data_IF_686103820535
#
_entry.id   IF_686103820535
#
_cell.length_a   1.000
_cell.length_b   1.000
_cell.length_c   1.000
_cell.angle_alpha   90.00
_cell.angle_beta   90.00
_cell.angle_gamma   90.00
#
_symmetry.space_group_name_H-M   'P 1'
#
loop_
_entity.id
_entity.type
_entity.pdbx_description
1 polymer ?
#
# COMPACT_ATOMS: atom_id res chain seq x y z
N UNK A 1 33.94 64.95 -31.32
CA UNK A 1 33.88 64.52 -30.22
C UNK A 1 32.04 64.24 -30.18
N UNK A 2 31.67 63.21 -30.20
CA UNK A 2 29.79 63.12 -30.07
C UNK A 2 29.88 61.82 -29.15
N UNK A 3 29.23 62.69 -27.51
CA UNK A 3 29.08 62.02 -26.69
C UNK A 3 27.26 61.06 -26.93
N UNK A 4 27.74 59.78 -26.47
CA UNK A 4 26.92 58.44 -26.64
C UNK A 4 26.88 58.60 -25.08
N UNK A 5 25.51 59.00 -24.61
CA UNK A 5 24.44 58.35 -23.18
C UNK A 5 24.14 57.36 -23.69
N UNK A 6 24.35 55.92 -23.07
CA UNK A 6 23.91 55.10 -22.44
C UNK A 6 22.89 54.96 -21.45
N UNK A 7 21.60 54.85 -22.12
CA UNK A 7 20.27 54.76 -20.86
C UNK A 7 20.24 53.40 -20.29
N UNK A 8 20.24 53.25 -19.52
CA UNK A 8 19.98 51.68 -18.82
C UNK A 8 18.63 51.82 -18.25
N UNK A 9 18.12 50.61 -18.87
CA UNK A 9 16.43 50.38 -18.60
C UNK A 9 16.37 49.66 -17.16
N UNK A 10 16.07 50.10 -16.33
CA UNK A 10 15.78 49.07 -15.21
C UNK A 10 14.11 48.69 -15.66
N UNK A 11 14.80 47.38 -16.08
CA UNK A 11 13.44 46.53 -16.06
C UNK A 11 12.66 46.60 -14.08
N UNK A 12 11.36 47.07 -14.17
CA UNK A 12 10.35 46.97 -12.80
C UNK A 12 10.18 45.46 -13.00
N UNK A 13 10.35 44.39 -12.48
CA UNK A 13 9.49 42.94 -12.31
C UNK A 13 8.68 42.85 -11.25
N UNK A 14 7.14 43.15 -11.38
CA UNK A 14 6.33 43.17 -10.60
C UNK A 14 5.96 41.59 -10.02
N UNK A 15 6.87 40.99 -9.57
CA UNK A 15 6.57 40.06 -8.58
C UNK A 15 5.17 40.03 -7.86
N UNK A 16 4.32 39.71 -9.00
CA UNK A 16 2.78 39.33 -8.15
C UNK A 16 2.50 38.30 -7.60
N UNK A 17 2.67 38.70 -6.06
CA UNK A 17 2.65 37.51 -5.36
C UNK A 17 0.85 37.09 -5.28
N UNK A 18 0.57 36.11 -6.08
CA UNK A 18 -1.14 35.80 -5.60
C UNK A 18 -0.86 34.88 -4.75
N UNK A 19 -1.46 35.49 -3.66
CA UNK A 19 -2.13 34.73 -2.45
C UNK A 19 -2.60 34.10 -2.53
N UNK A 20 -2.94 32.65 -3.69
CA UNK A 20 -4.10 31.98 -3.30
C UNK A 20 -4.45 31.66 -1.86
N UNK A 21 -6.07 32.08 -1.27
CA UNK A 21 -6.66 31.46 -0.49
C UNK A 21 -6.32 30.08 -0.92
N UNK A 22 -5.28 29.56 0.11
CA UNK A 22 -5.95 27.82 0.92
C UNK A 22 -6.77 27.85 1.26
N UNK A 23 -8.10 26.95 1.21
CA UNK A 23 -9.02 26.74 1.32
C UNK A 23 -8.59 26.14 2.61
N UNK A 24 -9.75 26.21 3.72
CA UNK A 24 -9.45 24.98 4.95
C UNK A 24 -9.56 23.64 4.34
N UNK A 25 -8.80 22.35 4.98
CA UNK A 25 -9.13 21.42 4.81
C UNK A 25 -10.48 20.93 4.95
N UNK A 26 -11.38 19.85 4.54
CA UNK A 26 -12.84 19.87 4.67
C UNK A 26 -13.01 18.44 4.83
N UNK A 27 -13.88 17.75 5.50
CA UNK A 27 -14.32 16.47 5.50
C UNK A 27 -15.93 16.30 4.62
N UNK A 28 -15.57 15.12 3.77
CA UNK A 28 -16.33 14.89 2.49
C UNK A 28 -16.95 13.44 3.06
N UNK A 29 -18.53 13.38 3.33
CA UNK A 29 -18.76 12.26 3.65
C UNK A 29 -19.35 11.67 2.46
N UNK A 30 -19.11 10.18 2.86
CA UNK A 30 -19.20 9.37 1.70
C UNK A 30 -19.83 8.15 1.93
N UNK A 31 -21.15 7.68 1.74
CA UNK A 31 -21.72 6.51 2.02
C UNK A 31 -22.05 5.17 1.14
N UNK A 32 -21.74 5.75 -0.33
CA UNK A 32 -21.58 4.91 -1.54
C UNK A 32 -20.74 5.10 -2.60
N UNK A 33 -20.55 4.04 -3.80
CA UNK A 33 -19.64 4.05 -4.57
C UNK A 33 -19.78 5.77 -5.76
N UNK A 34 -20.90 6.18 -5.70
CA UNK A 34 -21.46 7.16 -6.35
C UNK A 34 -20.62 8.45 -5.65
N UNK A 35 -20.81 8.94 -4.21
CA UNK A 35 -20.43 9.78 -3.16
C UNK A 35 -18.74 10.00 -3.58
N UNK A 36 -18.32 8.52 -3.40
CA UNK A 36 -16.86 8.26 -3.13
C UNK A 36 -16.10 8.84 -4.35
N UNK A 37 -16.80 8.23 -6.16
CA UNK A 37 -15.98 8.81 -6.98
C UNK A 37 -16.66 10.48 -7.13
N UNK A 38 -17.84 10.88 -6.76
CA UNK A 38 -18.01 12.25 -6.34
C UNK A 38 -17.28 13.02 -5.81
N UNK A 39 -16.84 12.70 -4.82
CA UNK A 39 -15.85 13.05 -3.57
C UNK A 39 -14.69 13.27 -3.81
N UNK A 40 -13.95 11.98 -5.03
CA UNK A 40 -12.67 12.50 -5.50
C UNK A 40 -12.40 13.39 -6.56
N UNK A 41 -13.16 13.78 -7.64
CA UNK A 41 -13.62 14.68 -8.39
C UNK A 41 -13.56 16.33 -7.79
N UNK A 42 -14.26 16.34 -6.66
CA UNK A 42 -14.22 17.66 -5.79
C UNK A 42 -12.85 18.23 -5.04
N UNK A 43 -12.68 16.86 -4.35
CA UNK A 43 -11.75 16.98 -3.00
C UNK A 43 -10.62 18.07 -3.82
N UNK A 44 -10.34 18.93 -2.99
CA UNK A 44 -8.87 20.19 -2.49
C UNK A 44 -7.97 19.48 -2.05
N UNK A 45 -6.77 19.90 -1.72
CA UNK A 45 -5.42 20.19 -1.16
C UNK A 45 -5.96 19.89 0.40
N UNK A 46 -5.63 18.79 1.29
CA UNK A 46 -5.94 18.99 2.50
C UNK A 46 -7.52 18.20 2.57
N UNK A 47 -8.19 17.80 1.86
CA UNK A 47 -9.26 17.66 2.66
C UNK A 47 -9.45 15.94 2.93
N UNK A 48 -10.47 15.81 3.28
CA UNK A 48 -10.43 14.00 4.10
C UNK A 48 -11.75 13.88 3.28
N UNK A 49 -11.53 12.36 2.79
CA UNK A 49 -12.90 12.02 2.37
C UNK A 49 -13.18 10.97 3.11
N UNK A 50 -14.36 10.52 4.02
CA UNK A 50 -14.61 10.31 5.31
C UNK A 50 -15.86 9.10 4.80
N UNK A 51 -15.62 7.66 5.09
CA UNK A 51 -16.25 6.83 4.55
C UNK A 51 -17.56 6.77 5.82
N UNK A 52 -18.95 6.47 5.50
CA UNK A 52 -19.78 6.44 6.58
C UNK A 52 -20.56 5.70 6.69
N UNK A 53 -20.47 4.34 5.41
CA UNK A 53 -21.15 3.23 5.74
C UNK A 53 -20.16 2.05 4.71
N UNK A 54 -20.30 0.84 5.11
CA UNK A 54 -19.66 -0.33 4.04
C UNK A 54 -20.55 -0.09 2.59
N UNK A 55 -19.74 -0.27 1.53
CA UNK A 55 -20.79 -0.52 0.35
C UNK A 55 -19.85 -1.27 -0.56
N UNK A 56 -20.58 -1.99 -1.52
CA UNK A 56 -20.06 -2.48 -2.88
C UNK A 56 -20.07 -1.48 -3.56
N UNK A 57 -18.62 -1.72 -4.79
CA UNK A 57 -18.25 -0.88 -5.92
C UNK A 57 -18.61 -2.21 -6.89
N UNK A 58 -19.06 -1.21 -8.32
CA UNK A 58 -19.61 -2.57 -9.20
C UNK A 58 -18.47 -2.24 -10.71
N UNK A 59 -17.33 -1.54 -10.16
CA UNK A 59 -16.14 -1.46 -11.19
C UNK A 59 -15.00 -0.61 -10.15
N UNK A 60 -14.34 -0.54 -11.16
CA UNK A 60 -12.79 0.04 -10.64
C UNK A 60 -13.65 1.76 -10.21
N UNK A 61 -13.23 1.96 -8.65
CA UNK A 61 -13.02 3.44 -8.49
C UNK A 61 -11.61 3.61 -8.56
N UNK A 62 -11.37 4.63 -9.39
CA UNK A 62 -10.35 5.68 -9.58
C UNK A 62 -10.09 6.78 -8.64
N UNK A 63 -9.20 7.06 -7.81
CA UNK A 63 -8.60 8.02 -6.91
C UNK A 63 -7.57 8.80 -8.06
N UNK A 64 -7.89 10.45 -8.39
CA UNK A 64 -7.01 11.58 -9.09
C UNK A 64 -6.54 12.36 -8.63
N UNK A 65 -7.36 12.47 -7.53
CA UNK A 65 -7.07 13.61 -6.35
C UNK A 65 -5.49 13.18 -6.11
N UNK A 66 -4.85 14.63 -5.43
CA UNK A 66 -3.88 14.42 -4.66
C UNK A 66 -3.83 15.06 -3.51
N UNK A 67 -2.77 14.90 -2.63
CA UNK A 67 -2.86 15.78 -1.26
C UNK A 67 -4.07 15.91 -0.44
N UNK A 68 -4.68 14.71 -0.51
CA UNK A 68 -6.06 14.36 0.26
C UNK A 68 -5.99 12.91 0.98
N UNK A 69 -6.86 12.79 2.06
CA UNK A 69 -6.95 11.57 3.31
C UNK A 69 -8.33 10.91 2.77
N UNK A 70 -7.74 9.79 2.38
CA UNK A 70 -9.35 8.65 2.47
C UNK A 70 -9.62 7.74 3.91
N UNK A 71 -10.36 8.55 4.66
CA UNK A 71 -10.24 7.72 6.11
C UNK A 71 -11.94 6.43 5.61
N UNK A 72 -11.36 5.21 6.13
CA UNK A 72 -12.34 4.49 5.87
C UNK A 72 -12.92 4.26 7.50
N UNK A 73 -12.93 4.97 8.56
CA UNK A 73 -13.63 4.88 9.93
C UNK A 73 -13.70 3.20 10.18
N UNK A 74 -13.06 2.55 9.26
CA UNK A 74 -12.95 0.94 9.89
C UNK A 74 -14.40 0.07 8.85
N UNK A 75 -14.53 0.84 7.85
CA UNK A 75 -15.40 0.31 7.23
C UNK A 75 -15.12 -0.13 5.60
N UNK A 76 -16.24 -0.95 5.30
CA UNK A 76 -15.83 -1.89 3.89
C UNK A 76 -16.16 -1.13 2.70
N UNK A 77 -14.88 -0.92 1.93
CA UNK A 77 -15.62 -1.58 0.30
C UNK A 77 -15.23 -2.78 -0.30
N UNK A 78 -16.41 -3.20 -0.48
CA UNK A 78 -16.77 -4.75 -1.29
C UNK A 78 -16.59 -4.48 -2.71
N UNK A 79 -15.89 -5.20 -3.39
CA UNK A 79 -15.86 -5.80 -4.38
C UNK A 79 -15.98 -6.88 -5.37
N UNK A 80 -17.23 -7.20 -5.77
CA UNK A 80 -17.80 -8.32 -6.12
C UNK A 80 -17.88 -8.58 -7.82
N UNK A 81 -17.17 -7.96 -8.76
CA UNK A 81 -17.22 -8.12 -10.31
C UNK A 81 -15.79 -8.48 -10.54
N UNK A 82 -15.71 -9.06 -11.87
CA UNK A 82 -14.64 -9.82 -12.33
C UNK A 82 -13.82 -8.41 -13.18
N UNK A 83 -12.65 -8.69 -13.33
CA UNK A 83 -11.70 -8.08 -14.44
C UNK A 83 -12.16 -8.24 -15.38
N UNK A 84 -12.49 -6.98 -16.20
CA UNK A 84 -12.93 -6.89 -17.82
C UNK A 84 -11.84 -6.30 -18.83
N UNK A 85 -10.70 -5.44 -17.94
CA UNK A 85 -9.48 -4.86 -18.67
C UNK A 85 -8.54 -4.79 -17.70
N UNK A 86 -7.03 -3.83 -18.52
CA UNK A 86 -6.22 -3.26 -17.34
C UNK A 86 -6.58 -1.98 -16.78
N UNK A 87 -7.91 -1.55 -17.35
CA UNK A 87 -8.51 0.03 -17.02
C UNK A 87 -9.96 -0.48 -15.80
N UNK A 88 -9.93 -1.64 -15.42
CA UNK A 88 -10.95 -2.33 -14.66
C UNK A 88 -10.82 -3.57 -14.03
N UNK A 89 -9.05 -3.63 -13.10
CA UNK A 89 -8.58 -4.44 -12.88
C UNK A 89 -8.50 -4.82 -11.58
N UNK A 90 -8.77 -3.89 -10.28
CA UNK A 90 -8.58 -3.72 -8.86
C UNK A 90 -10.30 -3.08 -8.52
N UNK A 91 -10.56 -3.20 -7.11
CA UNK A 91 -11.19 -2.60 -6.37
C UNK A 91 -10.91 -0.71 -6.67
N UNK A 92 -9.97 -0.37 -6.46
CA UNK A 92 -9.44 0.72 -6.07
C UNK A 92 -8.00 1.07 -7.03
N UNK A 93 -8.37 1.94 -7.50
CA UNK A 93 -7.30 2.44 -8.51
C UNK A 93 -6.67 3.83 -8.34
N UNK A 94 -5.35 3.75 -7.63
CA UNK A 94 -4.43 5.34 -7.55
C UNK A 94 -3.65 6.05 -8.17
N UNK A 95 -3.83 6.60 -8.95
CA UNK A 95 -3.09 7.76 -9.50
C UNK A 95 -2.79 8.72 -9.30
N UNK A 96 -2.84 9.80 -8.20
CA UNK A 96 -2.36 10.74 -7.73
C UNK A 96 -1.70 10.75 -6.43
N UNK A 97 -1.18 12.14 -6.24
CA UNK A 97 0.56 12.30 -5.34
C UNK A 97 -0.09 12.09 -3.80
N UNK A 98 0.60 11.97 -3.07
CA UNK A 98 0.67 12.19 -1.63
C UNK A 98 -1.18 11.55 -1.28
N UNK A 99 -1.25 10.56 -1.67
CA UNK A 99 -2.62 9.99 -1.00
C UNK A 99 -2.75 9.50 0.15
N UNK A 100 -3.42 9.72 1.19
CA UNK A 100 -3.07 9.17 2.45
C UNK A 100 -4.46 8.04 2.32
N UNK A 101 -4.22 6.81 3.06
CA UNK A 101 -5.87 5.70 2.60
C UNK A 101 -5.74 5.54 4.38
N UNK A 102 -5.98 5.22 5.16
CA UNK A 102 -6.63 4.67 6.54
C UNK A 102 -7.67 4.23 7.36
N UNK A 103 -7.39 2.98 7.82
CA UNK A 103 -8.37 2.68 8.36
C UNK A 103 -9.36 1.73 7.77
N UNK A 104 -9.25 1.70 6.41
CA UNK A 104 -9.92 0.86 5.18
C UNK A 104 -9.93 -0.34 5.62
N UNK A 105 -11.23 -1.10 5.29
CA UNK A 105 -10.96 -2.40 4.79
C UNK A 105 -11.28 -2.81 3.30
N UNK A 106 -10.90 -3.48 2.00
CA UNK A 106 -10.97 -3.46 0.86
C UNK A 106 -10.95 -5.19 0.86
N UNK A 107 -12.51 -6.00 0.35
CA UNK A 107 -12.81 -6.88 0.07
C UNK A 107 -13.16 -7.55 -0.86
N UNK A 108 -12.19 -8.55 -1.89
CA UNK A 108 -12.78 -9.04 -2.99
C UNK A 108 -13.68 -10.33 -2.77
N UNK A 109 -14.47 -10.71 -1.77
CA UNK A 109 -15.50 -11.49 -1.68
C UNK A 109 -14.96 -13.25 -2.14
N UNK A 110 -14.02 -13.22 -2.25
CA UNK A 110 -13.42 -14.89 -2.35
C UNK A 110 -12.47 -14.82 -4.05
N UNK A 111 -12.65 -13.66 -4.63
CA UNK A 111 -12.05 -13.18 -5.79
C UNK A 111 -12.58 -13.89 -7.30
N UNK A 112 -12.18 -13.61 -7.93
CA UNK A 112 -12.14 -14.46 -9.47
C UNK A 112 -11.40 -14.82 -9.72
N UNK A 113 -10.91 -16.19 -10.64
CA UNK A 113 -10.03 -17.22 -10.72
C UNK A 113 -9.49 -16.42 -12.30
N UNK A 114 -8.36 -16.57 -12.40
CA UNK A 114 -7.55 -16.23 -13.78
C UNK A 114 -8.52 -16.42 -14.83
N UNK A 115 -9.01 -15.87 -15.67
CA UNK A 115 -7.83 -14.54 -16.27
C UNK A 115 -8.84 -12.85 -15.72
N UNK A 116 -9.49 -13.52 -14.81
CA UNK A 116 -10.90 -12.64 -14.04
C UNK A 116 -10.70 -11.69 -12.92
N UNK A 117 -9.71 -12.31 -12.61
CA UNK A 117 -9.02 -11.56 -11.20
C UNK A 117 -9.24 -10.18 -10.82
N UNK A 118 -9.46 -9.68 -9.81
CA UNK A 118 -9.31 -8.33 -9.90
C UNK A 118 -7.60 -8.46 -8.35
N UNK A 119 -7.18 -7.55 -8.46
CA UNK A 119 -6.87 -6.39 -7.57
C UNK A 119 -7.51 -5.78 -6.62
N UNK A 120 -7.09 -6.12 -5.38
CA UNK A 120 -7.81 -5.38 -4.46
C UNK A 120 -7.28 -3.46 -4.69
N UNK A 121 -6.22 -3.08 -4.37
CA UNK A 121 -5.42 -1.50 -4.40
C UNK A 121 -4.71 -1.97 -5.79
N UNK A 122 -4.71 -1.28 -6.68
CA UNK A 122 -3.62 -0.64 -7.77
C UNK A 122 -3.29 0.24 -7.77
N UNK A 123 -2.09 0.59 -7.08
CA UNK A 123 -1.36 2.38 -7.16
C UNK A 123 -0.40 2.24 -8.14
N UNK A 124 -0.98 3.20 -9.03
CA UNK A 124 -0.06 3.28 -10.45
C UNK A 124 0.63 4.82 -10.63
N UNK A 125 2.17 4.40 -10.94
CA UNK A 125 2.62 5.99 -10.80
C UNK A 125 2.44 7.02 -10.21
N UNK A 126 2.49 6.83 -9.09
CA UNK A 126 2.16 7.84 -7.97
C UNK A 126 3.23 7.56 -7.11
N UNK A 127 3.34 8.99 -6.24
CA UNK A 127 4.05 9.36 -5.00
C UNK A 127 3.57 9.39 -3.66
N UNK A 128 4.39 9.15 -2.95
CA UNK A 128 3.93 9.65 -1.43
C UNK A 128 2.63 8.98 -1.18
N UNK A 129 2.51 7.75 -1.42
CA UNK A 129 0.96 7.07 -0.99
C UNK A 129 1.34 6.57 0.17
N UNK A 130 0.16 6.97 1.22
CA UNK A 130 0.85 6.22 2.37
C UNK A 130 -0.84 5.46 2.56
N UNK A 131 -0.79 3.94 3.07
CA UNK A 131 -1.83 2.99 3.56
C UNK A 131 -1.49 2.93 5.25
N UNK A 132 -2.75 3.16 5.65
CA UNK A 132 -2.44 3.05 7.45
C UNK A 132 -3.31 2.33 7.90
N UNK A 133 -3.03 0.84 8.59
CA UNK A 133 -4.30 0.31 9.35
C UNK A 133 -5.45 0.06 8.10
N UNK A 134 -4.84 -0.46 6.73
CA UNK A 134 -5.52 -0.71 5.59
C UNK A 134 -5.79 -2.36 5.66
N UNK A 135 -6.76 -3.17 5.50
CA UNK A 135 -7.07 -4.46 5.16
C UNK A 135 -7.24 -4.97 4.04
N UNK A 136 -6.79 -5.61 3.24
CA UNK A 136 -6.64 -5.87 1.70
C UNK A 136 -7.34 -7.69 1.68
N UNK A 137 -8.13 -8.12 1.37
CA UNK A 137 -8.35 -9.65 1.72
C UNK A 137 -9.28 -9.81 0.43
N UNK A 138 -9.46 -11.11 0.06
CA UNK A 138 -10.23 -12.03 -0.55
C UNK A 138 -10.40 -12.01 -2.18
N UNK A 139 -8.86 -11.41 -3.00
CA UNK A 139 -8.75 -10.89 -4.17
C UNK A 139 -8.34 -11.94 -5.03
N UNK A 140 -8.62 -12.60 -5.68
CA UNK A 140 -7.78 -13.31 -7.05
C UNK A 140 -6.81 -13.20 -7.15
N UNK A 141 -6.02 -11.85 -7.35
CA UNK A 141 -5.06 -11.13 -7.46
C UNK A 141 -4.12 -11.02 -6.52
N UNK A 142 -3.24 -9.79 -6.65
CA UNK A 142 -2.73 -9.41 -5.60
C UNK A 142 -3.88 -8.60 -4.78
N UNK A 143 -3.22 -8.51 -3.46
CA UNK A 143 -4.20 -7.37 -2.56
C UNK A 143 -4.10 -6.26 -2.85
N UNK A 144 -2.20 -6.11 -2.81
CA UNK A 144 -1.86 -4.60 -3.19
C UNK A 144 -0.87 -4.70 -4.24
N UNK A 145 -1.18 -3.71 -5.48
CA UNK A 145 -0.04 -3.76 -6.17
C UNK A 145 0.57 -2.40 -6.31
N UNK A 146 1.82 -2.29 -5.55
CA UNK A 146 3.35 -1.12 -6.24
C UNK A 146 3.65 -0.58 -7.71
N UNK A 147 2.60 -0.39 -8.43
CA UNK A 147 2.96 -0.37 -10.24
C UNK A 147 3.78 0.62 -10.43
N UNK A 148 4.87 0.69 -10.27
CA UNK A 148 5.97 1.74 -10.44
C UNK A 148 5.85 2.85 -9.77
N UNK A 149 5.14 3.10 -8.10
CA UNK A 149 5.02 3.72 -7.26
C UNK A 149 5.66 3.99 -6.36
N UNK A 150 5.52 5.02 -5.23
CA UNK A 150 6.39 4.75 -3.79
C UNK A 150 5.38 5.20 -2.83
N UNK A 151 5.22 3.64 -2.21
CA UNK A 151 4.19 3.75 -1.10
C UNK A 151 4.66 3.09 0.02
N UNK A 152 4.37 4.07 1.47
CA UNK A 152 4.59 3.53 2.62
C UNK A 152 3.29 2.61 3.03
N UNK A 153 3.49 1.58 3.86
CA UNK A 153 2.56 0.54 4.37
C UNK A 153 2.55 0.94 5.86
N UNK A 154 2.03 1.28 6.41
CA UNK A 154 1.84 1.65 7.98
C UNK A 154 0.89 0.36 8.97
N UNK A 155 0.89 -0.51 9.40
CA UNK A 155 0.33 -1.44 10.08
C UNK A 155 -0.74 -2.76 9.09
N UNK A 156 -0.53 -2.65 7.83
CA UNK A 156 -0.72 -3.10 6.65
C UNK A 156 -1.50 -4.69 6.64
N UNK A 157 -2.93 -5.37 6.54
CA UNK A 157 -3.25 -6.52 6.78
C UNK A 157 -3.46 -7.19 5.33
N UNK A 158 -2.96 -8.28 5.13
CA UNK A 158 -3.41 -9.08 3.81
C UNK A 158 -3.81 -10.13 4.05
N UNK A 159 -4.65 -10.46 3.17
CA UNK A 159 -5.17 -12.23 3.68
C UNK A 159 -5.78 -12.89 2.38
N UNK A 160 -5.84 -14.15 2.37
CA UNK A 160 -6.78 -14.95 0.86
C UNK A 160 -6.46 -14.32 -0.16
N UNK A 161 -5.23 -13.91 -0.28
CA UNK A 161 -5.40 -13.13 -1.79
C UNK A 161 -4.65 -14.65 -2.41
N UNK A 162 -5.16 -14.31 -3.81
CA UNK A 162 -4.93 -15.32 -4.86
C UNK A 162 -3.30 -15.45 -5.46
N UNK A 163 -2.95 -14.20 -6.01
CA UNK A 163 -1.47 -14.14 -5.71
C UNK A 163 -0.45 -13.68 -5.04
N UNK A 164 -0.75 -12.35 -4.82
CA UNK A 164 -0.08 -12.30 -3.74
C UNK A 164 -0.63 -11.30 -2.68
N UNK A 165 -0.24 -10.58 -1.41
CA UNK A 165 -0.55 -9.89 -0.34
C UNK A 165 -0.22 -8.68 -0.81
N UNK A 166 1.07 -8.25 -1.20
CA UNK A 166 1.78 -7.13 -2.02
C UNK A 166 2.70 -7.36 -3.31
N UNK A 167 2.49 -7.12 -4.61
CA UNK A 167 3.30 -7.38 -5.54
C UNK A 167 4.20 -5.31 -5.73
N UNK A 168 5.18 -5.69 -6.18
CA UNK A 168 6.03 -4.17 -5.59
C UNK A 168 6.74 -4.52 -7.36
N UNK A 169 6.24 -4.26 -8.15
CA UNK A 169 7.13 -4.23 -9.69
C UNK A 169 6.95 -2.89 -10.52
N UNK A 170 7.14 -2.70 -11.16
CA UNK A 170 6.89 -2.16 -13.01
C UNK A 170 5.88 -2.82 -13.40
N UNK A 171 4.80 -2.44 -13.76
CA UNK A 171 4.03 -3.13 -15.09
C UNK A 171 5.10 -2.83 -16.44
N UNK A 172 4.09 -3.70 -17.46
CA UNK A 172 4.19 -3.02 -18.83
C UNK A 172 4.54 -1.83 -19.46
N UNK A 173 5.41 -1.60 -19.68
CA UNK A 173 5.60 0.38 -20.16
C UNK A 173 6.06 0.75 -19.26
N UNK A 174 6.12 0.49 -17.90
CA UNK A 174 6.38 1.77 -16.46
C UNK A 174 7.86 2.13 -16.51
N UNK A 175 8.11 2.68 -16.56
CA UNK A 175 9.63 3.10 -15.71
C UNK A 175 9.89 3.88 -14.55
N UNK A 176 8.71 4.21 -13.71
CA UNK A 176 9.12 5.04 -12.99
C UNK A 176 9.37 3.81 -11.68
N UNK A 177 10.01 4.23 -10.91
CA UNK A 177 10.44 3.32 -9.33
C UNK A 177 9.48 2.54 -8.52
N UNK A 178 9.26 1.20 -8.58
CA UNK A 178 8.21 0.42 -7.72
C UNK A 178 8.95 0.65 -6.43
N UNK A 179 8.44 1.83 -4.70
CA UNK A 179 9.44 1.31 -4.06
C UNK A 179 8.26 0.97 -2.94
N UNK A 180 8.50 0.05 -1.94
CA UNK A 180 7.46 -0.35 -1.09
C UNK A 180 8.35 0.24 0.14
N UNK A 181 7.96 1.37 1.34
CA UNK A 181 8.79 0.79 2.45
C UNK A 181 7.35 0.47 3.55
N UNK A 182 7.99 -0.36 3.95
CA UNK A 182 7.07 -0.78 5.47
C UNK A 182 7.28 -0.48 6.70
N UNK A 183 6.52 -0.30 7.37
CA UNK A 183 6.78 0.25 8.64
C UNK A 183 5.62 -0.21 9.56
N UNK A 184 5.67 -0.03 10.87
CA UNK A 184 4.63 -0.46 11.97
C UNK A 184 4.68 -1.64 11.54
N UNK A 185 3.97 -3.00 12.39
CA UNK A 185 3.81 -4.06 12.20
C UNK A 185 3.10 -4.61 11.41
N UNK A 186 3.03 -5.41 9.85
CA UNK A 186 1.99 -5.97 9.16
C UNK A 186 1.28 -7.37 9.51
N UNK A 187 0.34 -7.62 9.16
CA UNK A 187 -0.63 -8.91 9.49
C UNK A 187 -0.17 -9.50 8.32
N UNK A 188 0.04 -11.00 8.03
CA UNK A 188 0.17 -11.24 6.45
C UNK A 188 -0.45 -12.47 6.92
N UNK A 189 -0.74 -13.39 6.00
CA UNK A 189 -1.00 -14.83 5.91
C UNK A 189 -1.30 -15.27 4.06
N UNK A 190 -1.20 -14.67 3.18
CA UNK A 190 -0.50 -14.62 1.93
C UNK A 190 -0.24 -16.15 1.49
N UNK A 191 -0.24 -16.20 0.62
CA UNK A 191 0.83 -17.74 0.63
C UNK A 191 2.07 -17.06 -0.07
N UNK A 192 2.32 -15.83 -0.78
CA UNK A 192 3.05 -14.86 -1.35
C UNK A 192 3.01 -13.71 -0.73
N UNK A 193 3.37 -13.15 0.42
CA UNK A 193 3.26 -12.05 1.14
C UNK A 193 3.13 -10.86 0.63
N UNK A 194 5.15 -10.73 0.41
CA UNK A 194 5.34 -9.24 -0.34
C UNK A 194 6.59 -9.41 -1.42
N UNK A 195 6.17 -9.77 -2.53
CA UNK A 195 6.58 -9.94 -4.12
C UNK A 195 6.86 -9.63 -5.23
N UNK A 196 8.07 -9.23 -5.44
CA UNK A 196 9.16 -8.90 -6.44
C UNK A 196 9.31 -9.82 -7.79
N UNK A 197 8.74 -9.50 -8.95
CA UNK A 197 9.27 -10.02 -10.02
C UNK A 197 10.30 -10.22 -10.85
N UNK A 198 10.94 -8.76 -10.27
CA UNK A 198 11.97 -8.27 -11.66
C UNK A 198 13.34 -7.99 -10.26
N UNK A 199 13.92 -8.56 -9.60
CA UNK A 199 15.00 -7.40 -8.91
C UNK A 199 16.56 -6.86 -9.53
N UNK A 200 16.35 -6.87 -10.94
CA UNK A 200 16.67 -6.23 -11.34
C UNK A 200 16.29 -4.89 -12.22
N UNK A 201 15.26 -4.28 -11.89
CA UNK A 201 14.45 -3.25 -12.06
C UNK A 201 14.60 -2.86 -11.17
N UNK A 202 13.97 -1.56 -11.65
CA UNK A 202 14.26 -0.02 -10.37
C UNK A 202 13.06 -0.38 -9.24
N UNK A 203 13.10 -1.60 -8.13
CA UNK A 203 12.32 -1.61 -7.54
C UNK A 203 13.05 -2.03 -6.14
N UNK A 204 12.32 -1.48 -4.81
CA UNK A 204 13.26 -1.70 -3.69
C UNK A 204 11.42 -2.09 -2.72
N UNK A 205 12.12 -2.92 -1.44
CA UNK A 205 11.41 -3.32 -0.41
C UNK A 205 11.82 -2.49 0.46
N UNK A 206 12.03 -1.90 1.51
CA UNK A 206 12.24 -1.20 2.29
C UNK A 206 11.53 -1.82 4.02
N UNK A 207 12.20 -2.52 4.71
CA UNK A 207 11.29 -3.05 6.02
C UNK A 207 12.53 -2.48 6.83
N UNK A 208 11.68 -1.49 7.79
CA UNK A 208 12.52 -0.87 8.69
C UNK A 208 12.65 -1.74 9.69
N UNK A 209 11.62 -2.42 10.28
CA UNK A 209 11.54 -3.09 11.69
C UNK A 209 12.52 -4.45 11.33
N UNK A 210 12.83 -4.67 10.19
CA UNK A 210 13.51 -6.12 9.98
C UNK A 210 12.35 -7.59 10.64
N UNK A 211 10.91 -7.44 9.89
CA UNK A 211 9.95 -8.21 10.29
C UNK A 211 10.32 -9.09 9.18
N UNK A 212 10.45 -9.11 8.20
CA UNK A 212 10.56 -10.01 6.55
C UNK A 212 12.42 -10.67 6.74
N UNK A 213 11.96 -11.49 6.28
CA UNK A 213 13.11 -12.61 5.55
C UNK A 213 12.71 -12.50 4.09
N UNK A 214 13.87 -12.85 3.30
CA UNK A 214 13.53 -12.57 1.96
C UNK A 214 14.45 -13.75 1.24
N UNK A 215 13.89 -14.36 -0.13
CA UNK A 215 14.50 -15.44 -0.77
C UNK A 215 14.40 -15.17 -1.96
N UNK A 216 15.11 -15.46 -2.93
CA UNK A 216 14.79 -16.01 -4.47
C UNK A 216 14.14 -17.30 -4.39
N UNK A 217 13.06 -16.98 -4.81
CA UNK A 217 12.08 -18.16 -5.29
C UNK A 217 11.66 -19.24 -6.26
N UNK A 218 12.37 -18.25 -7.58
CA UNK A 218 12.53 -18.97 -8.93
C UNK A 218 10.95 -19.60 -9.13
N UNK A 219 10.08 -18.58 -9.41
CA UNK A 219 8.51 -19.37 -9.48
C UNK A 219 8.59 -19.57 -10.35
N UNK A 220 7.88 -21.12 -10.74
CA UNK A 220 7.77 -21.24 -11.82
C UNK A 220 8.85 -21.59 -13.25
N UNK A 221 10.36 -21.34 -12.39
CA UNK A 221 11.32 -21.43 -13.52
C UNK A 221 11.36 -20.15 -14.84
N UNK A 222 10.70 -19.01 -14.23
CA UNK A 222 9.98 -18.07 -15.45
C UNK A 222 10.18 -16.78 -14.74
N UNK A 223 11.12 -16.36 -13.58
CA UNK A 223 11.66 -15.37 -12.98
C UNK A 223 12.57 -15.41 -12.17
N UNK A 224 13.80 -15.36 -13.12
CA UNK A 224 14.83 -15.28 -12.28
C UNK A 224 15.58 -14.78 -11.43
N UNK A 225 14.71 -13.63 -11.48
CA UNK A 225 15.31 -12.06 -10.54
C UNK A 225 14.24 -12.03 -10.06
N UNK A 226 13.35 -13.00 -9.39
CA UNK A 226 11.89 -12.70 -8.03
C UNK A 226 12.75 -12.94 -7.00
N UNK A 227 11.66 -11.76 -5.96
CA UNK A 227 12.06 -11.95 -4.67
C UNK A 227 11.10 -12.21 -3.37
N UNK A 228 10.87 -12.86 -2.78
CA UNK A 228 9.69 -13.29 -1.95
C UNK A 228 10.09 -12.88 -0.75
N UNK A 229 9.47 -11.73 -0.15
CA UNK A 229 9.05 -11.38 1.27
C UNK A 229 8.32 -11.93 2.36
N UNK A 230 8.70 -12.81 3.55
CA UNK A 230 8.14 -13.51 4.25
C UNK A 230 8.33 -13.08 5.63
N UNK A 231 6.95 -12.45 6.24
CA UNK A 231 7.45 -11.87 7.61
C UNK A 231 7.35 -13.92 8.59
N UNK A 232 8.59 -13.18 9.86
CA UNK A 232 8.87 -13.72 10.62
C UNK A 232 7.66 -13.96 11.56
N UNK A 233 7.35 -14.89 11.85
CA UNK A 233 6.20 -15.33 12.59
C UNK A 233 6.27 -15.19 14.02
N UNK A 234 5.77 -14.86 14.48
CA UNK A 234 6.13 -15.69 16.18
C UNK A 234 6.45 -16.93 16.39
N UNK A 235 7.58 -17.38 18.05
CA UNK A 235 8.22 -18.09 17.91
C UNK A 235 7.50 -19.16 18.26
N UNK A 236 7.30 -20.43 17.78
CA UNK A 236 6.59 -21.75 17.36
C UNK A 236 6.97 -22.96 17.82
N UNK A 237 8.51 -22.79 18.21
CA UNK A 237 9.38 -23.88 19.12
C UNK A 237 10.16 -23.34 20.03
N UNK A 238 10.54 -23.58 21.21
CA UNK A 238 11.64 -23.26 22.10
C UNK A 238 12.76 -23.48 21.32
N UNK A 239 13.29 -24.21 20.70
CA UNK A 239 14.49 -24.20 19.51
C UNK A 239 14.83 -23.15 19.01
N UNK A 240 13.80 -22.08 18.20
CA UNK A 240 13.77 -21.06 17.81
C UNK A 240 14.44 -19.85 18.76
N UNK A 241 13.70 -20.00 20.19
CA UNK A 241 14.01 -19.69 20.99
C UNK A 241 15.97 -19.34 21.39
N UNK A 242 16.74 -20.28 20.92
CA UNK A 242 17.92 -20.86 21.71
C UNK A 242 19.01 -20.20 20.43
N UNK A 243 20.13 -20.01 21.32
CA UNK A 243 21.25 -19.82 20.82
C UNK A 243 21.25 -18.33 20.30
N UNK A 244 20.38 -17.34 20.78
CA UNK A 244 20.40 -16.30 19.94
C UNK A 244 19.05 -15.75 18.46
N UNK A 245 18.25 -16.73 18.90
CA UNK A 245 17.44 -16.76 17.52
C UNK A 245 15.86 -15.70 18.39
N UNK A 246 15.71 -15.67 19.37
CA UNK A 246 14.96 -14.88 19.97
C UNK A 246 15.07 -13.54 19.82
N UNK A 247 16.66 -13.28 19.48
CA UNK A 247 16.59 -11.66 18.95
C UNK A 247 15.81 -11.17 17.49
N UNK A 248 15.25 -12.49 17.11
CA UNK A 248 14.77 -12.60 15.21
C UNK A 248 13.60 -12.15 15.38
N UNK A 249 13.30 -12.11 16.17
CA UNK A 249 11.08 -11.51 16.50
C UNK A 249 11.23 -10.13 17.20
N UNK A 250 10.40 -9.41 15.84
CA UNK A 250 10.75 -8.28 16.13
C UNK A 250 8.70 -8.15 16.67
N UNK A 251 7.57 -9.07 16.56
CA UNK A 251 6.33 -9.30 16.70
C UNK A 251 5.76 -10.32 16.90
N UNK A 252 6.04 -10.73 18.05
CA UNK A 252 6.79 -10.04 19.61
C UNK A 252 7.92 -10.33 19.67
N UNK A 253 8.52 -9.05 19.96
CA UNK A 253 9.54 -8.84 21.00
C UNK A 253 10.10 -9.66 22.16
N UNK A 254 11.38 -10.12 22.43
CA UNK A 254 11.84 -10.30 23.53
C UNK A 254 13.04 -10.08 24.30
N UNK A 255 13.17 -9.64 25.43
CA UNK A 255 14.30 -9.42 26.12
C UNK A 255 15.58 -10.04 26.65
N UNK A 256 14.96 -11.71 26.19
CA UNK A 256 16.21 -12.47 26.53
C UNK A 256 15.45 -13.79 26.15
N UNK A 257 16.07 -14.86 25.95
CA UNK A 257 16.37 -16.23 25.73
C UNK A 257 14.98 -16.77 26.51
N UNK A 258 14.52 -16.66 27.93
CA UNK A 258 13.98 -17.09 28.88
C UNK A 258 12.70 -16.54 28.49
N UNK A 259 12.58 -15.14 28.24
CA UNK A 259 11.05 -14.56 28.20
C UNK A 259 10.47 -15.64 26.62
N UNK A 260 11.33 -15.65 25.75
CA UNK A 260 10.96 -16.45 24.41
C UNK A 260 10.03 -17.65 24.47
N UNK A 261 11.48 -18.47 25.85
CA UNK A 261 10.88 -19.80 25.85
C UNK A 261 9.73 -19.68 26.48
N UNK A 262 9.32 -19.12 27.76
CA UNK A 262 8.34 -18.65 28.56
C UNK A 262 6.91 -18.49 27.59
N UNK A 263 7.21 -17.43 26.80
CA UNK A 263 5.91 -17.13 25.63
C UNK A 263 5.29 -18.83 24.79
N UNK A 264 6.57 -19.42 24.20
CA UNK A 264 6.14 -20.75 23.59
C UNK A 264 5.90 -21.28 24.48
N UNK A 265 6.19 -21.35 25.58
CA UNK A 265 5.39 -22.40 26.57
C UNK A 265 3.90 -21.97 27.02
N UNK A 266 3.49 -20.99 26.75
CA UNK A 266 2.13 -20.29 27.41
C UNK A 266 1.22 -20.56 26.11
N UNK A 267 1.90 -20.86 24.93
CA UNK A 267 1.09 -20.61 24.06
C UNK A 267 0.58 -22.17 23.52
N UNK A 268 1.76 -22.88 23.53
CA UNK A 268 1.49 -24.17 23.62
C UNK A 268 0.36 -25.01 24.35
N UNK A 269 0.02 -24.10 25.56
CA UNK A 269 -0.67 -24.94 26.62
C UNK A 269 -2.07 -23.89 26.39
N UNK A 270 -2.22 -22.80 25.06
CA UNK A 270 -3.89 -22.43 25.19
C UNK A 270 -4.78 -23.40 24.10
N UNK A 271 -4.30 -24.17 23.46
CA UNK A 271 -4.53 -25.13 23.04
C UNK A 271 -5.06 -27.18 23.57
N UNK A 272 -4.92 -26.87 24.80
CA UNK A 272 -4.91 -28.23 25.65
C UNK A 272 -5.95 -28.13 27.18
N UNK A 273 -6.70 -26.62 26.94
CA UNK A 273 -8.07 -26.85 27.81
C UNK A 273 -9.08 -26.39 27.12
#
# INVERSE_FOLDING_TARGET
>A
MKKFIFGTILSVFALALVVGTASAATTIHVSNETELQTADVTAVVGDTILLTNDFGVSQRVEINSSDITIDGDGHTITASFPKTSNSNNSALGIYGDSITVMDLNVDGTGGFAWPLQLHGINIYVALDTLLDGVTVSNFGGSGIVVNGSTVTVNNITTSGNGWHGINVDQGGGVTTPAILTVTGFSSQDDALQIYVDDTSKDVSVIDTLSQYTFQHINLQGTHPNDRLYTLIGAPVSKDECKKGGWMTFVNPSFSNQGACVSYVQSNENAGKR
#
